data_IF_355592142671
#
_entry.id   IF_355592142671
#
_cell.length_a   1.000
_cell.length_b   1.000
_cell.length_c   1.000
_cell.angle_alpha   90.00
_cell.angle_beta   90.00
_cell.angle_gamma   90.00
#
_symmetry.space_group_name_H-M   'P 1'
#
loop_
_entity.id
_entity.type
_entity.pdbx_description
1 polymer ?
#
# COMPACT_ATOMS: atom_id res chain seq x y z
N UNK A 1 8.23 -3.20 14.29
CA UNK A 1 9.32 -1.81 15.11
C UNK A 1 8.49 -0.64 15.07
N UNK A 2 8.77 0.33 15.79
CA UNK A 2 8.15 1.60 15.77
C UNK A 2 9.61 2.83 15.76
N UNK A 3 10.38 2.39 15.16
CA UNK A 3 11.98 3.39 14.55
C UNK A 3 11.96 3.74 13.35
N UNK A 4 11.67 5.21 13.15
CA UNK A 4 12.40 5.72 11.93
C UNK A 4 13.02 7.09 12.13
N UNK A 5 13.56 8.27 11.21
CA UNK A 5 14.25 9.20 11.08
C UNK A 5 13.75 10.43 10.41
N UNK A 6 14.18 11.49 10.45
CA UNK A 6 13.88 12.67 9.87
C UNK A 6 15.38 13.13 9.23
N UNK A 7 15.65 13.79 8.05
CA UNK A 7 16.84 14.37 8.12
C UNK A 7 16.20 15.30 7.01
N UNK A 8 16.85 16.71 7.27
CA UNK A 8 16.43 17.80 6.57
C UNK A 8 17.57 19.54 7.16
N UNK A 9 16.86 20.54 6.74
CA UNK A 9 17.24 21.95 7.35
C UNK A 9 17.69 21.74 8.62
N UNK A 10 19.04 21.92 9.03
CA UNK A 10 19.64 22.37 10.37
C UNK A 10 18.09 22.85 11.12
N UNK A 11 17.66 24.24 10.85
CA UNK A 11 16.75 24.81 11.98
C UNK A 11 15.23 24.05 11.54
N UNK A 12 15.29 23.44 10.60
CA UNK A 12 13.95 22.46 10.78
C UNK A 12 14.06 21.34 11.85
N UNK A 13 14.81 21.20 11.43
CA UNK A 13 15.35 20.02 12.99
C UNK A 13 15.34 20.01 14.40
N UNK A 14 16.23 21.15 14.68
CA UNK A 14 16.27 22.05 15.92
C UNK A 14 14.98 22.66 16.30
N UNK A 15 13.96 22.69 15.32
CA UNK A 15 12.65 23.33 15.81
C UNK A 15 11.73 22.02 16.20
N UNK A 16 12.29 20.89 15.83
CA UNK A 16 11.35 19.45 15.93
C UNK A 16 11.90 18.64 16.98
N UNK A 17 13.57 18.69 16.99
CA UNK A 17 13.97 18.33 18.38
C UNK A 17 12.79 19.48 19.72
N UNK A 18 12.91 20.13 19.84
CA UNK A 18 12.19 21.11 20.95
C UNK A 18 10.78 20.59 20.80
N UNK A 19 9.91 20.48 19.96
CA UNK A 19 8.79 19.73 20.16
C UNK A 19 8.50 18.50 20.98
N UNK A 20 9.68 17.23 20.55
CA UNK A 20 9.84 16.05 20.76
C UNK A 20 9.96 16.05 22.05
N UNK A 21 10.70 16.78 22.10
CA UNK A 21 11.46 16.43 23.52
C UNK A 21 10.41 17.45 24.87
N UNK A 22 9.49 18.08 24.44
CA UNK A 22 8.41 18.58 25.14
C UNK A 22 6.95 17.86 24.78
N UNK A 23 6.80 17.24 23.80
CA UNK A 23 5.31 16.17 23.56
C UNK A 23 5.43 15.08 23.19
N UNK A 24 6.62 14.36 22.79
CA UNK A 24 6.40 12.84 22.07
C UNK A 24 7.24 12.01 22.97
N UNK A 25 7.03 10.83 23.03
CA UNK A 25 7.82 9.61 23.63
C UNK A 25 9.15 9.35 23.02
N UNK A 26 10.49 9.77 23.72
CA UNK A 26 11.45 9.44 22.93
C UNK A 26 11.66 7.13 22.29
N UNK A 27 12.34 7.15 21.36
CA UNK A 27 12.62 5.85 21.19
C UNK A 27 13.62 5.04 22.15
N UNK A 28 13.10 3.77 22.74
CA UNK A 28 14.22 3.25 23.23
C UNK A 28 15.21 3.19 23.23
N UNK A 29 16.46 3.61 23.73
CA UNK A 29 17.67 3.02 23.08
C UNK A 29 18.02 1.45 22.41
N UNK A 30 18.03 0.30 22.75
CA UNK A 30 17.74 -0.78 22.83
C UNK A 30 17.04 -0.81 20.70
N UNK A 31 15.91 0.15 20.81
CA UNK A 31 15.07 0.05 19.39
C UNK A 31 15.54 0.66 18.55
N UNK A 32 16.55 1.44 18.86
CA UNK A 32 16.85 2.49 18.52
C UNK A 32 18.69 1.72 17.69
N UNK A 33 19.26 0.93 18.76
CA UNK A 33 20.25 0.00 17.83
C UNK A 33 20.02 -1.31 17.01
N UNK A 34 19.01 -1.38 17.41
CA UNK A 34 18.28 -2.84 16.39
C UNK A 34 17.92 -1.95 14.85
N UNK A 35 17.45 -0.75 14.91
CA UNK A 35 17.06 0.20 13.74
C UNK A 35 18.03 0.28 13.08
N UNK A 36 19.22 1.11 13.92
CA UNK A 36 20.64 1.17 13.07
C UNK A 36 21.46 0.13 12.36
N UNK A 37 21.27 -0.94 12.72
CA UNK A 37 21.56 -2.06 12.42
C UNK A 37 21.06 -2.46 11.13
N UNK A 38 19.72 -2.88 11.38
CA UNK A 38 18.75 -3.10 9.92
C UNK A 38 18.91 -2.14 9.08
N UNK A 39 19.30 -0.76 9.34
CA UNK A 39 19.63 0.37 8.12
C UNK A 39 20.62 -0.07 7.65
N UNK A 40 21.62 -0.52 7.61
CA UNK A 40 23.11 -0.68 7.88
C UNK A 40 22.98 -2.42 6.88
N UNK A 41 22.21 -2.95 6.61
CA UNK A 41 21.40 -4.17 6.14
C UNK A 41 21.31 -4.10 4.71
N UNK A 42 21.67 -3.57 3.61
CA UNK A 42 20.92 -3.92 2.07
C UNK A 42 20.41 -5.42 1.78
N UNK A 43 21.03 -6.39 2.46
CA UNK A 43 20.55 -7.77 2.01
C UNK A 43 19.00 -8.06 1.77
N UNK A 44 18.46 -7.68 3.10
CA UNK A 44 17.21 -7.54 3.68
C UNK A 44 16.52 -6.98 2.98
N UNK A 45 16.70 -5.48 2.57
CA UNK A 45 16.48 -4.92 1.97
C UNK A 45 15.73 -5.30 0.35
N UNK A 46 16.71 -6.01 -0.38
CA UNK A 46 17.36 -6.61 -1.64
C UNK A 46 16.06 -7.45 -1.75
N UNK A 47 16.23 -8.41 -0.80
CA UNK A 47 14.90 -9.85 -0.24
C UNK A 47 13.39 -8.85 -0.65
N UNK A 48 13.54 -7.95 0.20
CA UNK A 48 12.10 -7.37 0.20
C UNK A 48 11.77 -6.95 -1.14
N UNK A 49 12.46 -6.04 -1.78
CA UNK A 49 12.18 -5.58 -3.56
C UNK A 49 12.00 -6.89 -4.21
N UNK A 50 12.32 -7.72 -4.15
CA UNK A 50 12.23 -8.64 -4.72
C UNK A 50 11.09 -9.45 -4.59
N UNK A 51 10.67 -9.35 -3.82
CA UNK A 51 9.24 -10.27 -2.86
C UNK A 51 8.05 -9.21 -3.78
N UNK A 52 8.10 -8.20 -3.38
CA UNK A 52 7.39 -6.78 -4.11
C UNK A 52 7.13 -6.81 -5.58
N UNK A 53 8.17 -7.05 -6.62
CA UNK A 53 8.38 -7.51 -7.99
C UNK A 53 7.28 -8.59 -8.21
N UNK A 54 7.87 -10.13 -7.54
CA UNK A 54 7.53 -10.91 -7.60
C UNK A 54 5.84 -11.03 -7.83
N UNK A 55 5.21 -10.62 -6.59
CA UNK A 55 3.57 -10.05 -6.34
C UNK A 55 3.42 -9.04 -7.19
N UNK A 56 3.68 -8.29 -7.75
CA UNK A 56 3.70 -7.16 -8.73
C UNK A 56 3.50 -7.86 -10.06
N UNK A 57 4.27 -9.27 -10.49
CA UNK A 57 4.74 -9.56 -11.76
C UNK A 57 3.18 -10.72 -11.51
N UNK A 58 2.99 -11.08 -10.41
CA UNK A 58 1.60 -11.92 -10.94
C UNK A 58 0.07 -11.01 -10.83
N UNK A 59 0.26 -10.21 -10.59
CA UNK A 59 -0.89 -8.98 -10.56
C UNK A 59 -0.69 -8.67 -12.02
N UNK A 60 0.16 -7.89 -12.64
CA UNK A 60 0.42 -7.97 -13.73
C UNK A 60 -0.23 -8.92 -14.53
N UNK A 61 -0.53 -10.35 -14.76
CA UNK A 61 -0.47 -11.58 -15.27
C UNK A 61 -1.68 -11.66 -15.27
N UNK A 62 -2.48 -11.35 -14.18
CA UNK A 62 -3.96 -11.79 -13.92
C UNK A 62 -4.72 -10.40 -14.33
N UNK A 63 -4.45 -9.20 -14.18
CA UNK A 63 -5.01 -8.13 -14.71
C UNK A 63 -5.03 -7.22 -15.80
N UNK A 64 -4.04 -7.84 -16.32
CA UNK A 64 -3.96 -7.43 -18.14
C UNK A 64 -5.16 -8.11 -18.62
N UNK A 65 -5.62 -8.58 -18.73
CA UNK A 65 -7.19 -8.62 -19.75
C UNK A 65 -7.84 -7.97 -19.67
N UNK A 66 -8.52 -7.29 -17.91
CA UNK A 66 -9.27 -6.62 -17.55
C UNK A 66 -9.24 -5.11 -17.47
N UNK A 67 -7.52 -4.73 -17.01
CA UNK A 67 -7.20 -3.42 -17.00
C UNK A 67 -6.12 -2.83 -18.01
N UNK A 68 -7.01 -1.85 -19.22
CA UNK A 68 -6.12 -1.14 -20.36
C UNK A 68 -5.14 -0.39 -19.62
N UNK A 69 -3.96 -0.18 -20.48
CA UNK A 69 -2.84 -0.03 -19.55
C UNK A 69 -2.65 -0.19 -18.46
N UNK A 70 -2.72 -1.23 -18.20
CA UNK A 70 -2.05 -1.63 -16.72
C UNK A 70 -0.63 -1.19 -16.78
N UNK A 71 -0.49 -0.57 -15.65
CA UNK A 71 1.19 -0.18 -15.04
C UNK A 71 1.43 -0.47 -13.70
N UNK A 72 2.76 -1.44 -13.64
CA UNK A 72 3.01 -1.82 -12.27
C UNK A 72 3.66 -0.34 -11.95
N UNK A 73 3.18 -0.06 -10.38
CA UNK A 73 3.87 1.44 -9.68
C UNK A 73 5.34 1.00 -9.84
N UNK A 74 5.96 2.76 -9.87
CA UNK A 74 7.69 2.63 -10.11
C UNK A 74 8.12 2.04 -8.33
N UNK A 75 7.42 2.19 -7.20
CA UNK A 75 7.94 1.73 -6.20
C UNK A 75 6.66 1.27 -4.67
N UNK A 76 7.29 0.98 -4.12
CA UNK A 76 5.55 0.48 -3.07
C UNK A 76 4.99 -0.67 -3.23
N UNK A 77 4.25 -0.90 -2.14
CA UNK A 77 3.30 -2.61 -2.53
C UNK A 77 2.12 -2.25 -2.89
N UNK A 78 1.58 -1.27 -2.76
CA UNK A 78 0.25 -0.67 -3.33
C UNK A 78 -0.35 -0.98 -4.47
N UNK A 79 -0.93 -1.71 -4.74
CA UNK A 79 -1.99 -1.57 -6.41
C UNK A 79 -3.29 -0.54 -5.68
N UNK A 80 -3.54 0.23 -6.36
CA UNK A 80 -4.61 0.65 -7.06
C UNK A 80 -5.27 0.65 -7.77
N UNK A 81 -6.23 -0.32 -7.56
CA UNK A 81 -6.93 -0.54 -8.86
C UNK A 81 -8.37 0.47 -9.20
N UNK A 82 -8.11 0.57 -10.34
CA UNK A 82 -9.43 1.19 -10.87
C UNK A 82 -10.92 0.76 -10.70
N UNK A 83 -12.38 1.41 -10.37
CA UNK A 83 -14.01 0.55 -9.96
C UNK A 83 -14.26 1.83 -10.59
N UNK A 84 -15.58 1.32 -10.61
CA UNK A 84 -16.68 2.92 -10.80
C UNK A 84 -17.17 3.00 -9.36
N UNK A 85 -17.33 2.16 -8.62
CA UNK A 85 -18.02 2.45 -7.47
C UNK A 85 -16.86 1.67 -6.40
N UNK A 86 -15.92 2.54 -5.28
CA UNK A 86 -14.86 1.78 -4.58
C UNK A 86 -15.64 0.91 -3.46
N UNK A 87 -16.84 1.77 -2.64
CA UNK A 87 -17.36 1.52 -1.74
C UNK A 87 -18.04 0.19 -2.02
N UNK A 88 -18.85 0.45 -2.96
CA UNK A 88 -19.57 -0.72 -3.13
C UNK A 88 -18.84 -2.41 -4.14
N UNK A 89 -18.17 -1.76 -4.43
CA UNK A 89 -17.27 -2.49 -4.58
C UNK A 89 -16.04 -3.45 -3.88
N UNK A 90 -16.14 -2.84 -2.43
CA UNK A 90 -15.34 -3.43 -1.43
C UNK A 90 -16.41 -3.81 -0.51
N UNK A 91 -17.68 -3.68 -0.49
CA UNK A 91 -18.49 -4.43 -0.25
C UNK A 91 -18.90 -5.72 -0.83
N UNK A 92 -19.14 -6.05 -2.27
CA UNK A 92 -18.83 -7.08 -2.74
C UNK A 92 -17.80 -7.84 -2.37
N UNK A 93 -16.92 -7.51 -2.57
CA UNK A 93 -15.43 -8.07 -2.47
C UNK A 93 -15.05 -8.99 -1.13
N UNK A 94 -15.71 -8.20 0.01
CA UNK A 94 -15.80 -8.85 1.18
C UNK A 94 -17.09 -10.26 1.22
N UNK A 95 -18.14 -9.45 0.62
CA UNK A 95 -19.29 -10.21 1.12
C UNK A 95 -19.44 -11.58 -0.01
N UNK A 96 -19.09 -11.55 -0.97
CA UNK A 96 -18.59 -12.49 -2.57
C UNK A 96 -17.52 -13.56 -1.87
N UNK A 97 -15.84 -12.87 -1.61
CA UNK A 97 -15.11 -12.88 -2.73
C UNK A 97 -14.32 -13.04 -1.07
N UNK A 98 -14.63 -12.52 0.28
CA UNK A 98 -13.90 -12.66 1.32
C UNK A 98 -12.92 -11.99 0.95
N UNK A 99 -12.20 -11.16 0.30
CA UNK A 99 -11.50 -10.06 0.10
C UNK A 99 -11.48 -9.05 0.86
N UNK A 100 -10.80 -8.25 1.65
CA UNK A 100 -10.81 -7.14 2.36
C UNK A 100 -9.97 -6.37 1.32
N UNK A 101 -10.48 -4.98 1.51
CA UNK A 101 -9.86 -4.20 0.31
C UNK A 101 -10.18 -2.36 0.48
N UNK A 102 -9.31 -1.48 0.81
CA UNK A 102 -9.82 -0.46 0.96
C UNK A 102 -10.42 0.49 0.12
N UNK A 103 -11.43 1.47 0.42
CA UNK A 103 -11.76 2.54 -0.87
C UNK A 103 -10.95 3.11 -0.70
N UNK A 104 -10.86 3.65 -1.94
CA UNK A 104 -9.55 5.04 -2.29
C UNK A 104 -10.28 6.27 -2.00
N UNK A 105 -11.72 6.46 -2.19
CA UNK A 105 -12.38 7.34 -1.53
C UNK A 105 -12.03 7.59 0.46
N UNK A 106 -11.78 6.59 0.99
CA UNK A 106 -11.47 7.06 2.31
C UNK A 106 -9.54 7.72 2.22
N UNK A 107 -9.05 7.42 1.51
CA UNK A 107 -7.76 8.36 1.25
C UNK A 107 -7.50 9.71 0.89
N UNK A 108 -8.63 10.26 1.27
CA UNK A 108 -8.81 11.21 0.53
C UNK A 108 -9.96 12.11 0.72
N UNK A 109 -9.93 13.49 0.93
CA UNK A 109 -10.96 14.15 1.16
C UNK A 109 -11.57 15.37 -0.13
N UNK A 110 -12.66 15.87 -0.27
CA UNK A 110 -13.94 16.28 -1.30
C UNK A 110 -13.01 17.15 -1.22
N UNK A 111 -12.42 17.72 -2.39
CA UNK A 111 -12.02 19.51 -2.85
C UNK A 111 -12.77 20.07 -4.06
N UNK A 112 -13.22 21.18 -4.12
CA UNK A 112 -14.18 21.67 -4.99
C UNK A 112 -15.21 20.44 -6.04
N UNK A 113 -15.46 19.79 -4.99
CA UNK A 113 -16.07 18.31 -5.12
C UNK A 113 -15.92 17.09 -5.97
N UNK A 114 -14.90 17.16 -6.01
CA UNK A 114 -13.80 16.20 -6.53
C UNK A 114 -13.11 14.66 -5.46
N UNK A 115 -13.49 14.08 -5.00
CA UNK A 115 -12.41 13.10 -4.50
C UNK A 115 -11.80 12.31 -5.75
N UNK A 116 -9.90 12.56 -5.21
CA UNK A 116 -8.76 12.27 -6.06
C UNK A 116 -9.25 10.54 -5.98
N UNK A 117 -9.38 10.13 -5.14
CA UNK A 117 -9.49 8.15 -4.92
C UNK A 117 -10.58 7.92 -4.95
N UNK A 118 -12.16 8.55 -5.02
CA UNK A 118 -13.02 7.76 -5.84
C UNK A 118 -13.06 6.76 -6.56
N UNK A 119 -13.64 6.00 -6.59
CA UNK A 119 -13.04 5.22 -8.05
C UNK A 119 -12.13 4.24 -7.97
N UNK A 120 -11.44 4.32 -6.97
CA UNK A 120 -10.06 3.51 -6.62
C UNK A 120 -10.08 2.04 -5.75
N UNK A 121 -9.19 0.81 -5.96
CA UNK A 121 -9.77 0.44 -4.64
C UNK A 121 -8.30 0.36 -4.19
N UNK A 122 -7.77 0.56 -2.90
CA UNK A 122 -6.21 0.13 -3.05
C UNK A 122 -6.13 -1.13 -1.81
N UNK A 123 -5.43 -2.15 -2.65
CA UNK A 123 -4.98 -3.53 -2.73
C UNK A 123 -3.66 -3.27 -1.97
N UNK A 124 -3.12 -3.87 -0.65
CA UNK A 124 -1.54 -3.99 -0.46
C UNK A 124 -0.92 -5.64 -0.90
N UNK A 125 -0.43 -5.78 -1.28
CA UNK A 125 0.64 -7.19 -2.03
C UNK A 125 1.61 -7.16 -1.12
N UNK A 126 1.50 -7.33 0.29
CA UNK A 126 2.47 -7.86 0.82
C UNK A 126 2.72 -9.43 1.23
N UNK A 127 1.70 -10.01 1.50
CA UNK A 127 1.23 -11.35 1.54
C UNK A 127 2.50 -12.19 1.02
N UNK A 128 2.42 -13.46 1.11
CA UNK A 128 3.24 -14.60 0.43
C UNK A 128 2.61 -14.20 -1.47
N UNK A 129 3.25 -15.37 -2.27
CA UNK A 129 3.32 -14.89 -3.48
C UNK A 129 1.56 -15.58 -3.89
N UNK A 130 1.39 -16.54 -2.97
CA UNK A 130 0.40 -18.08 -2.94
C UNK A 130 -0.90 -16.85 -2.73
N UNK A 131 -0.76 -16.33 -1.66
CA UNK A 131 -1.50 -15.84 -1.03
C UNK A 131 -2.08 -14.21 -2.02
N UNK A 132 -1.53 -13.91 -2.37
CA UNK A 132 -1.22 -12.95 -3.58
C UNK A 132 -2.24 -13.81 -5.33
N UNK A 133 -1.70 -15.15 -5.20
CA UNK A 133 -2.11 -15.90 -6.52
C UNK A 133 -3.34 -16.12 -6.35
N UNK A 134 -3.94 -16.25 -5.09
CA UNK A 134 -5.79 -16.96 -4.82
C UNK A 134 -6.38 -15.39 -4.57
N UNK A 135 -5.77 -14.71 -4.30
CA UNK A 135 -6.41 -13.11 -4.15
C UNK A 135 -7.00 -12.40 -5.70
N UNK A 136 -6.17 -13.19 -6.49
CA UNK A 136 -5.65 -12.37 -7.83
C UNK A 136 -7.17 -13.15 -8.81
N UNK A 137 -7.03 -14.38 -8.79
CA UNK A 137 -8.34 -15.83 -8.50
C UNK A 137 -9.44 -15.03 -8.52
N UNK A 138 -9.46 -14.67 -7.30
CA UNK A 138 -10.81 -14.10 -6.72
C UNK A 138 -11.36 -13.04 -7.44
N UNK A 139 -10.31 -11.79 -7.38
CA UNK A 139 -10.46 -10.49 -7.84
C UNK A 139 -10.62 -10.58 -9.56
N UNK A 140 -10.20 -11.81 -10.18
CA UNK A 140 -9.85 -12.19 -11.61
C UNK A 140 -11.90 -12.31 -11.92
N UNK A 141 -12.19 -13.09 -11.04
CA UNK A 141 -13.48 -13.35 -10.99
C UNK A 141 -14.81 -12.01 -10.61
N UNK A 142 -14.04 -11.31 -9.68
CA UNK A 142 -15.01 -10.09 -9.24
C UNK A 142 -14.90 -9.13 -10.48
N UNK A 143 -13.58 -9.02 -11.42
CA UNK A 143 -13.71 -7.73 -12.86
C UNK A 143 -14.48 -8.72 -13.72
N UNK A 144 -15.06 -9.78 -14.12
CA UNK A 144 -15.26 -10.39 -15.16
C UNK A 144 -16.70 -10.09 -14.75
N UNK A 145 -17.39 -10.52 -13.39
CA UNK A 145 -19.34 -10.79 -13.41
C UNK A 145 -19.52 -9.15 -13.18
N UNK A 146 -18.35 -8.17 -12.66
CA UNK A 146 -18.88 -6.66 -11.89
C UNK A 146 -18.00 -5.59 -12.14
N UNK A 147 -17.45 -5.87 -13.62
CA UNK A 147 -16.55 -4.30 -13.94
C UNK A 147 -17.25 -3.35 -14.41
N UNK A 148 -18.38 -3.88 -14.82
CA UNK A 148 -19.78 -2.83 -15.39
C UNK A 148 -20.32 -1.82 -14.27
N UNK A 149 -20.18 -2.21 -13.23
CA UNK A 149 -20.73 -1.60 -12.15
C UNK A 149 -19.84 -1.13 -11.29
#
# INVERSE_FOLDING_TARGET
MRAGFIAGDEKIIESYKLLVSNGASPVPIPVQKVAAALYEDEEHHFKACLHYDRNFQIVENYLKPFVNDFKVPAGGFFLWLKVKDDEEAAKILWNKFSLRVMPGSFMGNKINSINPGSGYLRISLVDTSEIIEETMKRLSLFLKNYNHL
#
